data_IF_213484480045
#
_entry.id   IF_213484480045
#
_cell.length_a   1.000
_cell.length_b   1.000
_cell.length_c   1.000
_cell.angle_alpha   90.00
_cell.angle_beta   90.00
_cell.angle_gamma   90.00
#
_symmetry.space_group_name_H-M   'P 1'
#
loop_
_entity.id
_entity.type
_entity.pdbx_description
1 polymer ?
#
# COMPACT_ATOMS: atom_id res chain seq x y z
N UNK A 1 -22.74 -3.46 21.78
CA UNK A 1 -22.72 -2.10 21.69
C UNK A 1 -23.38 -1.43 20.82
N UNK A 2 -24.42 -0.08 20.77
CA UNK A 2 -25.14 0.30 19.94
C UNK A 2 -23.77 1.59 19.37
N UNK A 3 -23.72 1.69 18.08
CA UNK A 3 -22.70 2.84 16.80
C UNK A 3 -23.96 3.70 16.68
N UNK A 4 -23.73 5.04 18.24
CA UNK A 4 -24.56 6.50 17.77
C UNK A 4 -24.67 6.76 16.09
N UNK A 5 -25.60 6.96 15.66
CA UNK A 5 -26.39 7.47 14.02
C UNK A 5 -25.34 8.22 13.52
N UNK A 6 -24.89 9.38 14.53
CA UNK A 6 -24.09 10.28 14.38
C UNK A 6 -22.66 9.77 13.56
N UNK A 7 -22.11 8.94 14.04
CA UNK A 7 -20.85 8.00 13.62
C UNK A 7 -21.12 7.07 12.90
N UNK A 8 -22.20 6.57 12.52
CA UNK A 8 -22.78 5.39 11.59
C UNK A 8 -23.01 6.87 10.24
N UNK A 9 -22.80 7.53 9.99
CA UNK A 9 -23.37 8.35 8.83
C UNK A 9 -22.34 9.51 8.48
N UNK A 10 -21.52 9.46 9.66
CA UNK A 10 -19.77 10.16 9.52
C UNK A 10 -19.34 9.87 8.22
N UNK A 11 -19.12 10.71 7.23
CA UNK A 11 -18.19 10.56 5.84
C UNK A 11 -17.17 11.52 6.13
N UNK A 12 -16.28 10.90 5.78
CA UNK A 12 -14.67 12.02 5.88
C UNK A 12 -14.22 11.74 4.70
N UNK A 13 -14.49 12.75 3.90
CA UNK A 13 -14.01 13.05 2.44
C UNK A 13 -12.25 12.53 2.50
N UNK A 14 -12.21 11.56 1.33
CA UNK A 14 -11.10 11.80 1.10
C UNK A 14 -10.04 12.61 0.36
N UNK A 15 -8.82 13.27 1.09
CA UNK A 15 -8.46 14.26 0.56
C UNK A 15 -6.60 13.82 0.47
N UNK A 16 -6.02 14.39 -1.03
CA UNK A 16 -4.57 13.94 -0.78
C UNK A 16 -3.87 15.20 -1.50
N UNK A 17 -3.07 15.46 -0.36
CA UNK A 17 -2.19 16.17 -0.74
C UNK A 17 -0.94 16.37 -1.17
N UNK A 18 -0.73 16.32 -2.19
CA UNK A 18 0.68 16.57 -2.84
C UNK A 18 1.98 17.00 -2.55
N UNK A 19 2.96 16.64 -1.82
CA UNK A 19 4.42 17.48 -1.94
C UNK A 19 5.61 16.76 -2.45
N UNK A 20 6.13 17.42 -3.39
CA UNK A 20 7.54 17.22 -4.24
C UNK A 20 8.29 16.97 -2.77
N UNK A 21 9.30 16.47 -2.61
CA UNK A 21 10.38 15.89 -1.69
C UNK A 21 11.44 16.33 -2.69
N UNK A 22 11.78 15.44 -3.43
CA UNK A 22 12.84 15.59 -4.41
C UNK A 22 12.23 15.38 -5.88
N UNK A 23 13.59 15.27 -7.16
CA UNK A 23 12.94 14.81 -8.47
C UNK A 23 12.63 13.40 -8.37
N UNK A 24 11.37 13.02 -9.13
CA UNK A 24 10.24 11.89 -8.64
C UNK A 24 10.41 11.26 -7.41
N UNK A 25 9.65 12.22 -6.52
CA UNK A 25 10.21 11.72 -5.41
C UNK A 25 8.53 12.43 -4.63
N UNK A 26 7.89 12.00 -4.13
CA UNK A 26 6.46 12.92 -3.67
C UNK A 26 5.86 12.43 -1.81
N UNK A 27 5.54 12.92 -1.32
CA UNK A 27 4.95 12.33 -0.30
C UNK A 27 3.27 13.27 -0.50
N UNK A 28 2.27 12.15 -0.64
CA UNK A 28 1.03 12.11 -0.48
C UNK A 28 0.43 11.74 0.97
N UNK A 29 -0.03 12.97 1.33
CA UNK A 29 -0.80 13.40 2.54
C UNK A 29 -1.94 13.76 2.40
N UNK A 30 -2.71 14.41 3.67
CA UNK A 30 -3.93 15.32 3.49
C UNK A 30 -4.47 14.23 4.60
N UNK A 31 -4.26 12.72 4.54
CA UNK A 31 -4.76 11.92 6.17
C UNK A 31 -3.89 12.08 7.47
N UNK A 32 -4.49 11.34 8.53
CA UNK A 32 -3.15 10.90 9.26
C UNK A 32 -2.58 10.04 9.54
N UNK A 33 -2.09 9.71 8.29
CA UNK A 33 -1.04 8.87 7.52
C UNK A 33 -1.06 8.96 6.07
N UNK A 34 0.54 8.92 5.54
CA UNK A 34 0.91 9.08 4.62
C UNK A 34 1.54 8.30 3.57
N UNK A 35 1.21 8.19 2.28
CA UNK A 35 2.20 7.59 1.32
C UNK A 35 3.40 8.57 0.60
N UNK A 36 4.52 7.31 -0.08
CA UNK A 36 5.41 8.61 -0.76
C UNK A 36 5.60 7.68 -2.02
N UNK A 37 5.57 7.91 -3.00
CA UNK A 37 5.76 7.66 -4.57
C UNK A 37 7.05 8.05 -4.81
N UNK A 38 7.72 7.06 -5.31
CA UNK A 38 9.00 6.70 -5.80
C UNK A 38 9.00 6.86 -7.53
N UNK A 39 9.14 7.56 -8.28
CA UNK A 39 9.39 7.10 -9.96
C UNK A 39 10.84 6.70 -10.05
N UNK A 40 10.64 5.38 -10.88
CA UNK A 40 11.95 5.14 -11.72
C UNK A 40 11.72 4.87 -12.67
N UNK A 41 12.58 4.98 -13.96
CA UNK A 41 12.60 4.58 -15.18
C UNK A 41 11.89 4.27 -15.79
N UNK A 42 11.22 2.81 -15.79
CA UNK A 42 10.14 2.71 -16.27
C UNK A 42 8.94 1.86 -15.22
N UNK A 43 8.64 1.83 -14.28
CA UNK A 43 7.68 2.15 -13.18
C UNK A 43 7.74 3.07 -11.42
N UNK A 44 6.82 2.84 -10.73
CA UNK A 44 6.64 3.62 -9.11
C UNK A 44 6.45 2.54 -8.45
N UNK A 45 7.19 3.04 -7.52
CA UNK A 45 7.37 2.22 -6.06
C UNK A 45 6.49 3.41 -5.23
N UNK A 46 5.41 2.71 -4.54
CA UNK A 46 4.46 3.45 -3.17
C UNK A 46 5.43 2.89 -1.88
N UNK A 47 5.30 3.60 -1.07
CA UNK A 47 5.83 3.00 0.48
C UNK A 47 4.66 3.60 1.31
N UNK A 48 4.11 2.63 1.76
CA UNK A 48 3.09 2.68 2.56
C UNK A 48 1.62 2.78 2.18
N UNK A 49 0.50 1.73 2.72
CA UNK A 49 -0.75 1.58 2.26
C UNK A 49 -1.99 1.81 3.12
N UNK A 50 -1.98 3.01 3.60
CA UNK A 50 -3.02 2.91 4.96
C UNK A 50 -4.08 3.45 4.69
N UNK A 51 -4.57 3.28 6.30
CA UNK A 51 -6.16 3.51 6.53
C UNK A 51 -7.01 2.66 5.73
N UNK A 52 -7.49 2.64 4.48
CA UNK A 52 -8.65 1.94 3.76
C UNK A 52 -8.33 1.81 2.50
N UNK A 53 -9.19 1.38 1.43
CA UNK A 53 -9.40 0.84 0.10
C UNK A 53 -9.45 2.79 -0.33
N UNK A 54 -10.33 3.26 -0.04
CA UNK A 54 -11.18 4.40 -0.92
C UNK A 54 -9.95 5.41 -0.80
N UNK A 55 -8.82 5.78 0.80
CA UNK A 55 -8.28 6.46 0.94
C UNK A 55 -6.84 6.03 -0.30
N UNK A 56 -6.54 4.47 -1.03
CA UNK A 56 -5.30 4.14 -1.95
C UNK A 56 -5.92 4.28 -3.02
N UNK A 57 -7.30 4.58 -3.37
CA UNK A 57 -7.54 4.36 -4.41
C UNK A 57 -6.82 5.76 -5.07
N UNK A 58 -7.73 7.34 -4.06
CA UNK A 58 -7.36 8.15 -4.20
C UNK A 58 -5.88 8.20 -4.08
N UNK A 59 -4.80 7.45 -3.59
CA UNK A 59 -3.39 7.59 -3.75
C UNK A 59 -2.79 7.17 -4.76
N UNK A 60 -3.68 6.16 -5.51
CA UNK A 60 -3.53 5.71 -6.77
C UNK A 60 -3.69 6.67 -8.05
N UNK A 61 -5.07 7.28 -7.73
CA UNK A 61 -5.63 8.00 -9.07
C UNK A 61 -4.13 9.62 -8.85
N UNK A 62 -3.79 10.25 -7.56
CA UNK A 62 -2.79 11.07 -8.15
C UNK A 62 -1.44 10.86 -8.50
N UNK A 63 -0.77 9.30 -7.90
CA UNK A 63 0.15 8.92 -8.73
C UNK A 63 0.05 8.32 -10.35
N UNK A 64 -0.88 8.20 -10.98
CA UNK A 64 -0.89 8.14 -12.02
C UNK A 64 -1.28 9.65 -12.76
N UNK A 65 -1.94 10.60 -11.91
CA UNK A 65 -1.46 11.62 -12.52
C UNK A 65 -0.64 12.71 -12.67
N UNK A 66 0.48 12.11 -11.55
CA UNK A 66 1.87 12.51 -11.63
C UNK A 66 2.89 12.01 -12.81
N UNK A 67 2.41 10.59 -12.64
CA UNK A 67 3.29 9.68 -13.87
C UNK A 67 2.34 9.29 -14.24
N UNK A 68 1.60 9.33 -15.38
CA UNK A 68 0.76 8.71 -15.95
C UNK A 68 1.22 7.54 -16.79
N UNK A 69 2.61 7.72 -17.03
CA UNK A 69 2.49 6.41 -18.25
C UNK A 69 3.59 5.33 -17.70
N UNK A 70 3.62 5.44 -16.70
CA UNK A 70 4.65 4.31 -15.36
C UNK A 70 3.66 3.69 -14.66
N UNK A 71 3.56 1.88 -14.48
CA UNK A 71 2.96 1.68 -13.54
C UNK A 71 3.30 1.53 -12.14
N UNK A 72 2.58 1.21 -10.97
CA UNK A 72 2.80 1.21 -9.64
C UNK A 72 3.05 -0.36 -9.46
N UNK A 73 4.28 -0.51 -9.91
CA UNK A 73 4.75 -2.14 -9.78
C UNK A 73 5.08 -2.81 -8.49
N UNK A 74 5.58 -1.67 -7.26
CA UNK A 74 5.70 -2.50 -6.19
C UNK A 74 4.98 -1.36 -5.01
N UNK A 75 4.63 -2.08 -3.91
CA UNK A 75 4.34 -1.38 -2.80
C UNK A 75 5.14 -1.86 -1.77
N UNK A 76 5.78 -0.87 -1.29
CA UNK A 76 6.40 -1.27 0.65
C UNK A 76 5.86 -0.99 1.57
N UNK A 77 5.39 -2.07 2.27
CA UNK A 77 4.59 -2.06 3.48
C UNK A 77 5.63 -2.09 4.72
N UNK A 78 5.72 -0.76 5.77
CA UNK A 78 6.51 -1.06 6.61
C UNK A 78 6.26 -1.86 7.74
N UNK A 79 4.85 -2.30 8.01
CA UNK A 79 4.89 -3.01 9.16
C UNK A 79 3.06 -3.46 9.33
N UNK A 80 2.50 -4.15 9.65
CA UNK A 80 1.58 -5.14 9.97
C UNK A 80 0.37 -4.73 10.97
N UNK A 81 1.13 -3.28 11.66
CA UNK A 81 -0.75 -2.75 11.84
C UNK A 81 -1.40 -2.27 10.89
N UNK A 82 -3.11 -2.32 11.43
CA UNK A 82 -4.15 -1.88 10.53
C UNK A 82 -3.98 -0.53 9.82
N UNK A 83 -3.81 0.43 10.44
CA UNK A 83 -3.49 1.61 9.85
C UNK A 83 -2.46 1.89 8.75
N UNK A 84 -2.01 0.66 8.99
CA UNK A 84 -0.57 0.73 7.64
C UNK A 84 -0.89 0.02 6.91
N UNK A 85 -1.91 -1.71 6.83
CA UNK A 85 -2.30 -2.18 6.00
C UNK A 85 -3.43 -2.18 5.32
N UNK A 86 -4.21 -1.12 5.50
CA UNK A 86 -5.41 -1.10 4.42
C UNK A 86 -5.94 -1.10 3.51
N UNK A 87 -4.92 -0.81 2.73
CA UNK A 87 -4.88 -0.45 1.31
C UNK A 87 -4.08 -1.87 0.45
N UNK A 88 -3.37 -2.50 1.19
CA UNK A 88 -2.56 -3.51 0.74
C UNK A 88 -3.48 -4.52 -0.32
N UNK A 89 -4.59 -4.80 -0.07
CA UNK A 89 -5.69 -5.63 -1.48
C UNK A 89 -5.50 -4.66 -2.63
N UNK A 90 -6.03 -3.06 -2.42
CA UNK A 90 -5.95 -2.22 -3.42
C UNK A 90 -4.95 -2.64 -4.15
N UNK A 91 -3.91 -2.58 -3.80
CA UNK A 91 -2.56 -2.53 -4.56
C UNK A 91 -2.38 -3.98 -4.96
N UNK A 92 -2.41 -4.57 -4.45
CA UNK A 92 -2.77 -6.75 -4.40
C UNK A 92 -3.80 -6.74 -6.09
N UNK A 93 -4.83 -5.82 -6.17
CA UNK A 93 -5.92 -6.00 -7.13
C UNK A 93 -5.35 -5.06 -8.33
N UNK A 94 -4.24 -4.08 -8.26
CA UNK A 94 -3.74 -3.71 -9.46
C UNK A 94 -2.63 -4.30 -10.05
N UNK A 95 -2.27 -5.41 -9.52
CA UNK A 95 -1.18 -6.02 -9.45
C UNK A 95 0.40 -5.78 -9.09
N UNK A 96 0.34 -4.83 -8.35
CA UNK A 96 1.71 -4.48 -7.31
C UNK A 96 1.92 -5.54 -6.76
N UNK A 97 3.80 -5.69 -6.57
CA UNK A 97 4.31 -6.86 -6.35
C UNK A 97 4.51 -6.04 -4.27
N UNK A 98 3.71 -6.89 -3.25
CA UNK A 98 4.12 -6.49 -1.60
C UNK A 98 5.42 -6.59 -1.46
N UNK A 99 6.23 -5.61 -1.42
CA UNK A 99 7.03 -5.74 -0.66
C UNK A 99 7.19 -5.32 1.29
N UNK A 100 7.46 -6.34 2.06
CA UNK A 100 7.41 -6.47 3.43
C UNK A 100 8.48 -7.49 4.02
N UNK A 101 8.44 -7.00 5.72
CA UNK A 101 9.02 -7.73 6.10
C UNK A 101 9.02 -9.26 6.52
N UNK A 102 9.69 -10.23 6.34
CA UNK A 102 9.42 -11.68 6.31
C UNK A 102 8.72 -11.86 7.49
N UNK A 103 8.14 -11.59 8.72
CA UNK A 103 7.90 -11.87 9.55
C UNK A 103 6.50 -11.69 9.74
N UNK A 104 6.01 -10.85 8.75
CA UNK A 104 4.71 -10.58 8.17
C UNK A 104 4.29 -11.12 7.14
N UNK A 105 4.89 -12.30 6.60
CA UNK A 105 4.63 -13.19 5.32
C UNK A 105 3.09 -14.17 6.03
N UNK A 106 2.88 -14.71 7.15
CA UNK A 106 2.45 -15.99 7.16
C UNK A 106 0.69 -15.14 7.68
N UNK A 107 1.28 -13.94 8.82
CA UNK A 107 -0.31 -13.56 8.67
C UNK A 107 -0.56 -12.39 7.55
N UNK A 108 -0.23 -12.22 6.42
CA UNK A 108 -0.45 -11.70 5.25
C UNK A 108 -1.11 -12.15 4.54
N UNK A 109 -0.52 -13.65 4.32
CA UNK A 109 -0.50 -14.50 3.32
C UNK A 109 -2.40 -15.79 3.88
N UNK A 110 -2.49 -15.37 5.17
CA UNK A 110 -3.70 -16.25 5.59
C UNK A 110 -4.53 -14.68 5.77
N UNK A 111 -4.29 -13.78 6.86
CA UNK A 111 -5.70 -13.03 7.05
C UNK A 111 -5.76 -12.20 6.00
N UNK A 112 -4.79 -11.49 5.17
CA UNK A 112 -4.85 -9.80 4.66
C UNK A 112 -4.93 -10.30 2.78
N UNK A 113 -4.18 -10.76 2.72
CA UNK A 113 -4.07 -10.85 0.79
C UNK A 113 -4.62 -12.14 0.50
N UNK A 114 -5.87 -12.33 0.85
CA UNK A 114 -6.91 -13.46 0.39
C UNK A 114 -7.87 -13.07 -0.19
N UNK A 115 -8.82 -13.96 -1.49
CA UNK A 115 -9.71 -13.19 -1.73
C UNK A 115 -11.24 -12.84 -0.73
N UNK A 116 -11.45 -13.83 0.54
CA UNK A 116 -12.28 -13.37 1.18
C UNK A 116 -12.08 -12.27 2.07
N UNK A 117 -13.13 -11.14 2.17
CA UNK A 117 -13.23 -9.89 2.51
C UNK A 117 -12.97 -9.70 3.73
N UNK A 118 -12.03 -9.07 4.43
CA UNK A 118 -11.81 -8.96 5.80
C UNK A 118 -12.27 -7.88 6.98
N UNK A 119 -12.96 -7.07 6.33
CA UNK A 119 -13.47 -5.95 6.26
C UNK A 119 -14.69 -6.42 6.43
N UNK A 120 -15.66 -4.97 7.27
CA UNK A 120 -16.91 -5.57 7.21
C UNK A 120 -17.77 -4.97 5.59
N UNK A 121 -17.22 -4.24 4.95
CA UNK A 121 -17.50 -4.26 3.59
C UNK A 121 -16.92 -5.15 2.31
N UNK A 122 -17.47 -5.53 1.24
CA UNK A 122 -16.41 -6.25 0.12
C UNK A 122 -15.64 -5.02 -0.29
N UNK A 123 -14.30 -5.43 -0.40
CA UNK A 123 -13.43 -4.57 -1.18
C UNK A 123 -13.49 -5.27 -2.71
N UNK A 124 -12.43 -4.42 -3.54
CA UNK A 124 -12.52 -4.74 -5.28
C UNK A 124 -11.78 -5.93 -5.58
N UNK A 125 -10.62 -6.23 -4.36
CA UNK A 125 -10.61 -7.66 -4.49
C UNK A 125 -11.50 -8.71 -4.04
N UNK A 126 -12.83 -8.76 -2.96
CA UNK A 126 -13.50 -9.72 -3.07
C UNK A 126 -14.34 -9.74 -4.26
N UNK A 127 -15.10 -8.37 -4.74
CA UNK A 127 -16.08 -7.98 -5.58
C UNK A 127 -15.62 -8.28 -7.26
N UNK A 128 -14.21 -8.19 -7.39
CA UNK A 128 -13.42 -8.68 -8.89
C UNK A 128 -12.05 -9.15 -8.81
N UNK A 129 -12.46 -10.52 -8.41
CA UNK A 129 -10.85 -11.01 -8.29
C UNK A 129 -10.13 -10.92 -9.67
N UNK A 130 -8.61 -10.44 -9.24
CA UNK A 130 -8.47 -10.45 -10.96
C UNK A 130 -8.21 -11.41 -11.58
N UNK A 131 -7.80 -12.17 -12.78
CA UNK A 131 -8.48 -13.28 -13.12
C UNK A 131 -6.76 -13.83 -13.60
N UNK A 132 -6.09 -13.11 -13.43
CA UNK A 132 -4.38 -13.33 -13.15
C UNK A 132 -3.77 -13.60 -11.74
N UNK A 133 -4.57 -13.48 -11.02
CA UNK A 133 -4.13 -14.04 -9.88
C UNK A 133 -4.82 -14.81 -8.98
N UNK A 134 -5.35 -16.42 -10.42
CA UNK A 134 -5.68 -17.49 -9.96
C UNK A 134 -4.12 -17.93 -9.75
N UNK A 135 -3.17 -17.32 -9.70
CA UNK A 135 -1.78 -18.22 -9.27
C UNK A 135 -1.44 -17.82 -7.95
N UNK A 136 -1.86 -16.58 -7.59
CA UNK A 136 -1.94 -16.02 -6.18
C UNK A 136 -1.13 -14.89 -6.83
N UNK A 137 -1.31 -13.82 -5.19
CA UNK A 137 -0.46 -12.39 -5.54
C UNK A 137 0.58 -12.19 -5.46
N UNK A 138 1.49 -11.14 -5.91
CA UNK A 138 3.05 -11.10 -5.87
C UNK A 138 3.29 -10.46 -4.86
N UNK A 139 4.35 -11.14 -4.18
CA UNK A 139 5.18 -10.60 -2.75
C UNK A 139 6.76 -10.43 -3.06
N UNK A 140 7.33 -10.01 -2.17
CA UNK A 140 8.72 -10.22 -1.47
C UNK A 140 8.80 -9.67 -0.35
N UNK A 141 9.62 -11.00 0.00
CA UNK A 141 9.85 -10.59 1.71
C UNK A 141 11.41 -10.73 2.28
N UNK A 142 11.56 -8.90 2.60
CA UNK A 142 12.98 -8.67 2.82
C UNK A 142 13.06 -9.20 4.77
N UNK A 143 14.42 -9.83 4.75
CA UNK A 143 14.97 -10.38 6.24
C UNK A 143 15.72 -8.54 6.52
N UNK A 144 16.54 -7.99 6.00
CA UNK A 144 17.78 -7.20 6.73
C UNK A 144 17.63 -5.87 5.82
N UNK A 145 18.18 -6.28 4.57
CA UNK A 145 18.19 -5.40 3.37
C UNK A 145 17.64 -6.01 2.16
N UNK A 146 17.08 -4.64 1.21
CA UNK A 146 16.47 -5.05 0.03
C UNK A 146 16.76 -3.76 -0.93
N UNK A 147 17.23 -4.11 -2.13
CA UNK A 147 17.23 -2.63 -3.22
C UNK A 147 16.16 -2.86 -4.12
N UNK A 148 15.60 -1.83 -4.74
CA UNK A 148 14.79 -1.36 -5.87
C UNK A 148 15.47 -1.06 -6.90
N UNK A 149 16.28 -1.10 -8.28
CA UNK A 149 17.22 -0.47 -8.92
C UNK A 149 16.72 -0.70 -10.15
N UNK A 150 16.95 0.43 -10.52
CA UNK A 150 16.42 0.29 -12.29
C UNK A 150 17.73 1.06 -13.23
N UNK A 151 18.95 1.19 -12.53
CA UNK A 151 20.31 1.33 -13.00
C UNK A 151 20.23 3.12 -12.91
N UNK A 152 19.23 3.68 -13.03
CA UNK A 152 19.32 5.08 -13.01
C UNK A 152 18.70 5.69 -11.62
N UNK A 153 17.89 4.58 -11.07
CA UNK A 153 17.82 4.99 -9.26
C UNK A 153 17.94 3.71 -8.71
N UNK A 154 17.71 4.43 -6.89
CA UNK A 154 18.00 3.11 -6.61
C UNK A 154 17.54 3.38 -4.81
N UNK A 155 16.78 2.39 -4.58
CA UNK A 155 15.92 2.65 -3.45
C UNK A 155 16.19 1.64 -1.98
N UNK A 156 16.84 1.92 -1.18
CA UNK A 156 17.43 0.91 -0.06
C UNK A 156 16.54 0.69 0.65
N UNK A 157 15.44 -0.33 1.22
CA UNK A 157 14.85 -0.54 1.88
C UNK A 157 15.41 -1.44 3.45
N UNK A 158 15.45 -1.03 4.40
CA UNK A 158 16.15 -1.94 5.57
C UNK A 158 15.46 -2.23 6.42
N UNK A 159 15.55 -3.61 7.23
CA UNK A 159 15.11 -4.07 8.49
C UNK A 159 15.74 -2.92 9.72
N UNK A 160 14.69 -2.19 10.44
CA UNK A 160 14.97 -1.15 11.74
C UNK A 160 14.97 -2.24 12.58
N UNK A 161 15.59 -2.43 13.44
CA UNK A 161 15.09 -3.68 14.42
C UNK A 161 14.57 -2.86 15.44
N UNK A 162 13.39 -3.40 16.28
CA UNK A 162 12.88 -2.86 17.38
C UNK A 162 13.87 -2.14 18.02
N UNK A 163 13.41 -1.02 17.73
CA UNK A 163 13.28 0.39 19.00
C UNK A 163 12.33 0.63 19.41
N UNK A 164 11.20 0.07 18.97
CA UNK A 164 9.60 0.72 18.92
C UNK A 164 8.36 -0.38 19.61
N UNK A 165 7.44 -0.52 19.62
CA UNK A 165 6.37 -1.04 19.63
C UNK A 165 6.10 -2.06 18.81
N UNK A 166 6.97 -1.96 17.26
CA UNK A 166 6.80 -2.91 16.12
C UNK A 166 7.80 -4.09 16.20
N UNK A 167 6.93 -5.29 16.51
CA UNK A 167 7.88 -6.41 16.64
C UNK A 167 7.79 -7.48 14.93
#
# INVERSE_FOLDING_TARGET
MVVPDKVRSATFPVHVETQALADGVWLLGGASHNSVAVEFEDFIAVVEAPLDEERNLAVIEEVVRLVPNKPIRFLVNTHQHHDHIGGLRTYMHIGATIITHWKNFDFYNRDVLNYAPWTLSPDMVSLWPPTELAEGYQYETIRENYWLNNGTRSMHISYVHPLTHVE
#
